data_IF_758789889564
#
_entry.id   IF_758789889564
#
_cell.length_a   1.000
_cell.length_b   1.000
_cell.length_c   1.000
_cell.angle_alpha   90.00
_cell.angle_beta   90.00
_cell.angle_gamma   90.00
#
_symmetry.space_group_name_H-M   'P 1'
#
loop_
_entity.id
_entity.type
_entity.pdbx_description
1 polymer ?
#
# COMPACT_ATOMS: atom_id res chain seq x y z
N UNK A 1 -11.62 -11.18 5.51
CA UNK A 1 -9.70 -11.43 5.49
C UNK A 1 -9.68 -11.61 6.55
N UNK A 2 -8.57 -12.15 7.24
CA UNK A 2 -7.51 -12.55 8.39
C UNK A 2 -6.85 -11.62 8.79
N UNK A 3 -7.04 -10.59 9.89
CA UNK A 3 -6.36 -9.79 10.31
C UNK A 3 -5.10 -9.83 11.24
N UNK A 4 -4.11 -10.97 10.41
CA UNK A 4 -2.90 -11.03 11.32
C UNK A 4 -2.32 -9.78 11.35
N UNK A 5 -1.03 -9.75 12.47
CA UNK A 5 -0.84 -8.62 12.81
C UNK A 5 1.00 -9.22 12.60
N UNK A 6 1.70 -8.45 11.41
CA UNK A 6 2.81 -8.43 11.33
C UNK A 6 4.11 -7.82 12.07
N UNK A 7 5.51 -8.11 11.94
CA UNK A 7 6.43 -7.23 12.87
C UNK A 7 7.45 -8.06 12.26
N UNK A 8 8.68 -7.08 12.11
CA UNK A 8 10.02 -7.21 12.09
C UNK A 8 10.82 -7.16 13.04
N UNK A 9 12.00 -7.93 13.42
CA UNK A 9 13.17 -7.12 13.98
C UNK A 9 14.08 -6.21 13.47
N UNK A 10 14.16 -5.12 14.47
CA UNK A 10 15.02 -3.61 13.45
C UNK A 10 16.05 -4.71 13.56
N UNK A 11 16.54 -5.28 14.24
CA UNK A 11 18.28 -6.16 13.14
C UNK A 11 17.74 -6.64 11.65
N UNK A 12 16.72 -7.22 11.52
CA UNK A 12 16.15 -7.94 10.03
C UNK A 12 15.59 -6.54 8.77
N UNK A 13 15.11 -5.57 9.61
CA UNK A 13 15.24 -4.19 8.08
C UNK A 13 16.26 -4.16 7.70
N UNK A 14 17.53 -4.30 8.22
CA UNK A 14 18.68 -3.94 7.35
C UNK A 14 18.69 -4.97 6.15
N UNK A 15 18.25 -6.57 6.07
CA UNK A 15 18.17 -7.25 5.26
C UNK A 15 16.66 -6.93 4.06
N UNK A 16 15.96 -5.96 4.34
CA UNK A 16 15.28 -5.44 3.08
C UNK A 16 15.71 -5.45 2.21
N UNK A 17 16.66 -4.60 1.96
CA UNK A 17 17.63 -4.42 0.45
C UNK A 17 18.49 -5.34 0.27
N UNK A 18 18.18 -6.63 0.56
CA UNK A 18 18.72 -7.63 -0.03
C UNK A 18 17.85 -8.57 -0.97
N UNK A 19 18.58 -9.22 -2.17
CA UNK A 19 17.80 -9.87 -3.01
C UNK A 19 16.61 -10.55 -2.26
N UNK A 20 15.56 -10.64 -2.76
CA UNK A 20 14.44 -11.73 -2.00
C UNK A 20 12.89 -11.65 -3.03
N UNK A 21 12.79 -12.77 -2.95
CA UNK A 21 11.50 -13.07 -3.78
C UNK A 21 10.03 -12.93 -2.91
N UNK A 22 10.17 -12.86 -1.42
CA UNK A 22 9.36 -12.67 -0.60
C UNK A 22 9.75 -11.82 0.71
N UNK A 23 8.91 -11.30 1.77
CA UNK A 23 8.79 -10.79 2.81
C UNK A 23 8.64 -11.94 3.82
N UNK A 24 7.59 -13.44 3.27
CA UNK A 24 7.58 -13.96 4.67
C UNK A 24 8.38 -14.53 5.58
N UNK A 25 9.65 -14.51 4.90
CA UNK A 25 10.52 -15.42 5.43
C UNK A 25 11.47 -14.33 6.47
N UNK A 26 10.69 -13.39 6.64
CA UNK A 26 11.41 -12.10 7.53
C UNK A 26 10.13 -11.39 8.46
N UNK A 27 9.26 -11.20 7.98
CA UNK A 27 8.00 -11.29 9.02
C UNK A 27 7.69 -12.36 10.01
N UNK A 28 7.09 -11.80 10.99
CA UNK A 28 6.94 -12.42 11.90
C UNK A 28 5.42 -12.36 12.27
N UNK A 29 4.43 -13.53 12.02
CA UNK A 29 3.44 -13.27 11.95
C UNK A 29 2.34 -13.86 13.54
N UNK A 30 1.40 -12.68 13.75
CA UNK A 30 1.03 -12.90 15.43
C UNK A 30 1.69 -13.57 16.27
N UNK A 31 2.67 -12.98 16.56
CA UNK A 31 3.86 -12.92 17.43
C UNK A 31 2.65 -12.59 18.82
N UNK A 32 2.85 -13.25 20.12
CA UNK A 32 1.81 -12.92 21.17
C UNK A 32 2.36 -12.07 22.10
N UNK A 33 3.96 -11.77 21.94
CA UNK A 33 4.29 -10.09 22.70
C UNK A 33 3.72 -8.96 22.00
N UNK A 34 3.84 -8.99 20.71
CA UNK A 34 3.35 -8.03 19.90
C UNK A 34 1.43 -8.10 20.06
N UNK A 35 0.48 -9.08 19.77
CA UNK A 35 -0.54 -8.91 20.36
C UNK A 35 -0.32 -8.49 21.72
N UNK A 36 -0.13 -8.51 22.72
CA UNK A 36 -0.08 -7.87 23.98
C UNK A 36 0.05 -6.26 24.08
N UNK A 37 1.61 -6.10 23.21
CA UNK A 37 1.76 -4.69 23.43
C UNK A 37 0.68 -3.85 22.33
N UNK A 38 0.36 -4.15 21.69
CA UNK A 38 -0.91 -3.69 20.81
C UNK A 38 -1.81 -3.38 21.48
N UNK A 39 -2.69 -4.49 21.97
CA UNK A 39 -4.06 -4.46 23.33
C UNK A 39 -3.69 -3.19 24.10
N UNK A 40 -2.54 -2.93 24.21
CA UNK A 40 -2.56 -1.64 25.69
C UNK A 40 -1.97 -0.54 24.96
N UNK A 41 -1.81 -0.33 23.27
CA UNK A 41 -1.35 0.60 23.01
C UNK A 41 -2.05 1.47 21.84
N UNK A 42 -1.83 2.68 22.09
CA UNK A 42 -2.60 3.32 20.64
C UNK A 42 -2.13 3.48 19.54
N UNK A 43 -3.06 3.48 18.53
CA UNK A 43 -2.40 3.92 16.80
C UNK A 43 -1.23 4.60 17.03
N UNK A 44 -0.31 4.61 16.67
CA UNK A 44 0.15 6.20 16.31
C UNK A 44 0.05 6.42 14.93
N UNK A 45 -0.13 6.19 13.64
CA UNK A 45 -0.04 6.31 12.23
C UNK A 45 -1.31 5.84 11.51
N UNK A 46 -2.41 5.96 10.98
CA UNK A 46 -3.14 5.17 10.17
C UNK A 46 -2.96 5.24 8.42
N UNK A 47 -2.59 4.35 8.05
CA UNK A 47 -2.21 3.76 6.64
C UNK A 47 -3.73 3.70 5.94
N UNK A 48 -3.94 4.67 4.51
CA UNK A 48 -4.94 4.89 4.02
C UNK A 48 -4.88 4.24 2.15
N UNK A 49 -5.39 3.28 1.71
CA UNK A 49 -5.07 2.82 0.55
C UNK A 49 -6.77 3.17 -0.21
N UNK A 50 -5.80 4.51 -0.82
CA UNK A 50 -7.13 4.65 -2.15
C UNK A 50 -7.29 4.03 -3.33
N UNK A 51 -8.48 4.08 -3.95
CA UNK A 51 -8.58 4.08 -5.56
C UNK A 51 -8.73 4.65 -6.11
N UNK A 52 -8.61 5.61 -7.61
CA UNK A 52 -9.10 6.65 -8.30
C UNK A 52 -10.37 6.10 -8.91
N UNK A 53 -11.55 6.70 -8.52
CA UNK A 53 -12.68 5.85 -9.55
C UNK A 53 -13.50 7.09 -10.21
N UNK A 54 -13.61 7.07 -11.76
CA UNK A 54 -14.23 7.42 -12.52
C UNK A 54 -15.60 8.16 -11.98
N UNK A 55 -16.01 9.82 -12.26
CA UNK A 55 -17.32 10.35 -11.16
C UNK A 55 -18.24 10.20 -12.06
N UNK A 56 -18.12 9.57 -13.57
CA UNK A 56 -19.35 8.90 -14.19
C UNK A 56 -19.00 8.04 -15.33
N UNK A 57 -19.90 6.97 -15.30
CA UNK A 57 -19.64 5.86 -15.61
C UNK A 57 -20.93 5.86 -16.25
N UNK A 58 -20.83 5.73 -17.75
CA UNK A 58 -21.81 5.27 -19.04
C UNK A 58 -21.74 4.05 -19.38
N UNK A 59 -23.29 3.32 -19.31
CA UNK A 59 -23.63 2.07 -19.35
C UNK A 59 -24.43 2.06 -20.72
N UNK A 60 -24.02 1.13 -21.58
CA UNK A 60 -25.03 0.38 -22.99
C UNK A 60 -26.12 0.03 -22.09
N UNK A 61 -26.14 -0.95 -20.88
CA UNK A 61 -27.89 -1.34 -20.23
C UNK A 61 -28.20 -0.44 -19.03
N UNK A 62 -29.52 -1.05 -19.30
CA UNK A 62 -30.06 -0.28 -17.74
C UNK A 62 -29.84 -0.83 -16.46
N UNK A 63 -29.44 -2.09 -16.72
CA UNK A 63 -28.80 -2.74 -15.27
C UNK A 63 -27.39 -2.80 -14.87
N UNK A 64 -26.46 -1.56 -15.64
CA UNK A 64 -25.19 -1.35 -15.26
C UNK A 64 -24.12 -1.91 -15.07
N UNK A 65 -24.10 -3.14 -15.63
CA UNK A 65 -22.96 -4.11 -15.82
C UNK A 65 -21.73 -4.30 -16.74
N UNK A 66 -22.04 -3.13 -17.85
CA UNK A 66 -21.27 -2.74 -18.66
C UNK A 66 -20.53 -1.64 -18.75
N UNK A 67 -19.95 -0.73 -18.09
CA UNK A 67 -19.42 0.49 -18.94
C UNK A 67 -19.24 0.81 -19.77
N UNK A 68 -19.23 1.51 -20.81
CA UNK A 68 -19.19 1.62 -22.18
C UNK A 68 -17.78 2.92 -22.50
N UNK A 69 -18.08 4.07 -21.13
CA UNK A 69 -17.22 4.99 -21.27
C UNK A 69 -16.91 5.74 -20.13
N UNK A 70 -15.71 6.40 -19.37
CA UNK A 70 -15.51 6.65 -18.38
C UNK A 70 -14.87 8.30 -18.30
N UNK A 71 -15.61 9.02 -17.05
CA UNK A 71 -15.32 10.52 -17.02
C UNK A 71 -13.77 10.63 -17.20
N UNK A 72 -12.92 11.23 -17.92
CA UNK A 72 -11.58 11.25 -16.91
C UNK A 72 -11.36 12.44 -16.04
N UNK A 73 -12.82 12.71 -15.46
CA UNK A 73 -12.77 13.08 -13.98
C UNK A 73 -12.90 12.20 -12.98
N UNK A 74 -11.72 11.70 -11.63
CA UNK A 74 -11.85 11.59 -10.89
C UNK A 74 -11.75 11.18 -9.76
N UNK A 75 -11.87 10.39 -8.72
CA UNK A 75 -12.08 11.15 -7.39
C UNK A 75 -11.34 9.79 -6.57
N UNK A 76 -10.76 9.84 -5.32
CA UNK A 76 -10.28 9.12 -4.38
C UNK A 76 -11.16 8.42 -3.87
N UNK A 77 -11.26 7.20 -3.68
CA UNK A 77 -12.14 6.85 -2.86
C UNK A 77 -11.70 5.60 -2.20
N UNK A 78 -11.66 5.54 -0.25
CA UNK A 78 -11.05 4.90 0.45
C UNK A 78 -11.16 3.35 0.13
N UNK A 79 -10.24 2.30 0.10
CA UNK A 79 -10.16 0.65 -0.13
C UNK A 79 -10.14 0.29 1.44
N UNK A 80 -9.20 0.88 1.57
CA UNK A 80 -8.82 0.01 2.82
C UNK A 80 -8.20 1.14 4.34
N UNK A 81 -8.50 0.96 5.56
CA UNK A 81 -7.74 1.72 6.43
C UNK A 81 -6.87 0.43 7.41
N UNK A 82 -5.75 0.83 7.54
CA UNK A 82 -5.16 -0.07 9.04
C UNK A 82 -4.33 0.87 9.92
N UNK A 83 -4.29 0.37 10.59
CA UNK A 83 -3.17 1.14 12.06
C UNK A 83 -1.33 0.27 11.87
N UNK A 84 -0.68 1.72 12.53
CA UNK A 84 0.93 0.97 12.62
C UNK A 84 0.66 1.58 14.60
N UNK A 85 1.48 0.37 14.79
CA UNK A 85 1.41 0.77 16.58
C UNK A 85 2.87 0.86 16.93
N UNK A 86 3.49 1.66 17.93
CA UNK A 86 4.96 2.16 18.04
C UNK A 86 5.52 0.58 19.28
N UNK A 87 6.25 -0.49 18.54
CA UNK A 87 6.96 -1.50 19.24
C UNK A 87 8.07 -1.32 19.52
N UNK A 88 8.61 -0.44 19.66
CA UNK A 88 10.51 -0.02 19.36
C UNK A 88 10.51 -0.48 20.70
N UNK A 89 10.08 -0.56 22.08
CA UNK A 89 9.92 -1.16 23.35
C UNK A 89 10.44 -2.44 23.33
N UNK A 90 9.83 -2.82 22.28
CA UNK A 90 10.12 -4.40 22.57
C UNK A 90 11.16 -4.85 21.17
N UNK A 91 11.85 -4.32 20.56
CA UNK A 91 13.12 -4.23 19.46
C UNK A 91 12.12 -4.36 18.31
N UNK A 92 10.74 -4.42 18.03
CA UNK A 92 9.46 -4.62 16.87
C UNK A 92 9.95 -2.93 16.06
N UNK A 93 9.79 -3.52 14.79
CA UNK A 93 8.75 -2.79 13.39
C UNK A 93 7.51 -3.42 13.63
N UNK A 94 6.07 -2.92 13.88
CA UNK A 94 5.03 -2.70 13.11
C UNK A 94 5.17 -2.79 11.71
N UNK A 95 4.51 -3.92 10.93
CA UNK A 95 4.41 -3.65 9.39
C UNK A 95 3.35 -4.23 8.48
N UNK A 96 3.15 -3.42 7.74
CA UNK A 96 1.45 -3.86 6.66
C UNK A 96 2.27 -3.58 5.54
N UNK A 97 2.22 -4.99 4.77
CA UNK A 97 2.34 -5.36 4.01
C UNK A 97 0.94 -4.92 2.45
N UNK A 98 1.79 -4.59 1.43
CA UNK A 98 0.76 -4.45 0.36
C UNK A 98 1.38 -5.08 -1.01
N UNK A 99 0.02 -5.62 -1.41
CA UNK A 99 0.43 -6.30 -2.87
C UNK A 99 -1.07 -7.18 -2.83
N UNK A 100 -1.23 -7.92 -3.63
CA UNK A 100 -2.73 -8.77 -4.16
C UNK A 100 -2.55 -10.16 -3.77
N UNK A 101 -1.56 -10.74 -2.94
CA UNK A 101 -1.91 -11.58 -2.34
C UNK A 101 -2.25 -11.75 -1.00
N UNK A 102 -2.76 -13.33 -0.46
CA UNK A 102 -3.79 -13.08 0.42
C UNK A 102 -3.56 -12.30 2.14
N UNK A 103 -2.34 -12.63 2.16
CA UNK A 103 -2.03 -12.18 3.88
C UNK A 103 -1.35 -10.92 3.49
N UNK A 104 -1.53 -9.71 2.15
CA UNK A 104 -1.15 -8.43 2.59
C UNK A 104 -2.28 -8.09 3.06
N UNK A 105 -2.22 -6.84 4.00
CA UNK A 105 -2.72 -5.55 4.93
C UNK A 105 -3.78 -4.81 3.80
N UNK A 106 -2.83 -4.50 2.51
CA UNK A 106 -3.09 -3.58 1.78
C UNK A 106 -3.58 -3.94 0.44
N UNK A 107 -4.48 -4.62 -0.15
CA UNK A 107 -5.00 -4.91 -1.26
C UNK A 107 -5.60 -4.29 -2.32
N UNK A 108 -5.20 -3.93 -3.61
CA UNK A 108 -5.73 -3.20 -4.69
C UNK A 108 -6.84 -3.73 -5.52
N UNK A 109 -8.21 -4.10 -4.43
CA UNK A 109 -9.07 -4.50 -5.28
C UNK A 109 -9.86 -3.17 -6.14
N UNK A 110 -10.35 -4.05 -7.42
CA UNK A 110 -10.45 -3.01 -8.59
C UNK A 110 -12.01 -2.49 -8.25
N UNK A 111 -13.31 -3.28 -7.83
CA UNK A 111 -14.28 -2.78 -6.94
C UNK A 111 -14.37 -3.07 -5.88
N UNK A 112 -15.28 -2.33 -5.22
CA UNK A 112 -15.76 -2.55 -3.61
C UNK A 112 -16.13 -4.58 -3.41
N UNK A 113 -16.68 -4.76 -4.43
CA UNK A 113 -17.26 -6.11 -4.17
C UNK A 113 -16.00 -7.22 -3.69
N UNK A 114 -14.85 -6.48 -3.86
CA UNK A 114 -13.66 -7.36 -3.38
C UNK A 114 -13.10 -8.52 -4.17
N UNK A 115 -13.89 -8.68 -5.26
CA UNK A 115 -13.94 -9.84 -6.23
C UNK A 115 -12.36 -9.71 -7.36
N UNK A 116 -11.99 -8.76 -7.63
CA UNK A 116 -11.00 -8.71 -8.87
C UNK A 116 -9.96 -7.66 -8.04
N UNK A 117 -8.46 -8.19 -7.92
CA UNK A 117 -7.21 -7.64 -8.09
C UNK A 117 -6.72 -6.85 -8.86
N UNK A 118 -5.90 -5.72 -9.25
CA UNK A 118 -4.99 -5.48 -10.38
C UNK A 118 -4.07 -5.95 -10.67
N UNK A 119 -4.29 -6.23 -11.60
CA UNK A 119 -3.10 -6.94 -12.15
C UNK A 119 -1.68 -6.43 -12.09
N UNK A 120 -1.68 -5.18 -12.49
CA UNK A 120 -0.14 -4.79 -12.68
C UNK A 120 0.29 -4.39 -11.17
N UNK A 121 0.03 -4.60 -10.02
CA UNK A 121 0.38 -4.94 -8.80
C UNK A 121 0.60 -6.03 -8.59
N UNK A 122 1.83 -6.37 -7.83
CA UNK A 122 2.68 -7.42 -7.77
C UNK A 122 1.82 -8.43 -6.15
N UNK A 123 2.29 -9.76 -6.25
CA UNK A 123 2.02 -10.45 -5.31
C UNK A 123 2.40 -10.07 -3.83
N UNK A 124 3.39 -9.46 -4.28
CA UNK A 124 4.19 -8.87 -2.89
C UNK A 124 4.68 -7.82 -3.48
N UNK A 125 4.37 -6.66 -2.90
CA UNK A 125 4.36 -5.26 -4.13
C UNK A 125 5.29 -4.31 -3.12
N UNK A 126 5.33 -3.96 -1.53
CA UNK A 126 6.19 -3.12 -0.65
C UNK A 126 5.33 -3.41 1.02
N UNK A 127 6.63 -2.85 1.57
CA UNK A 127 6.40 -3.31 3.19
C UNK A 127 6.42 -1.84 3.78
N UNK A 128 5.21 -1.45 4.33
CA UNK A 128 5.43 -0.09 5.53
C UNK A 128 5.64 -0.72 6.81
N UNK A 129 6.53 0.45 7.56
CA UNK A 129 6.88 0.19 8.72
C UNK A 129 7.37 1.38 9.83
N UNK A 130 7.60 0.87 10.95
CA UNK A 130 7.67 2.45 11.71
C UNK A 130 9.10 1.73 12.44
N UNK A 131 10.59 2.66 11.90
CA UNK A 131 11.59 2.58 11.83
C UNK A 131 11.54 2.95 13.36
N UNK A 132 13.40 2.40 13.69
CA UNK A 132 13.61 2.36 15.63
C UNK A 132 13.43 4.40 15.81
N UNK A 133 13.69 4.74 15.06
CA UNK A 133 13.77 6.44 15.18
C UNK A 133 12.30 7.28 15.31
N UNK A 134 11.14 6.29 14.69
CA UNK A 134 9.61 6.50 14.86
C UNK A 134 9.07 7.41 13.16
N UNK A 135 9.85 6.62 12.07
CA UNK A 135 10.16 7.55 11.07
C UNK A 135 8.88 6.62 10.29
N UNK A 136 8.11 7.19 9.44
CA UNK A 136 7.44 5.93 8.67
C UNK A 136 7.99 5.37 7.30
N UNK A 137 8.26 4.36 7.45
CA UNK A 137 8.58 4.06 5.90
C UNK A 137 8.30 3.07 5.22
N UNK A 138 8.81 3.13 3.83
CA UNK A 138 8.48 2.57 2.99
C UNK A 138 9.16 1.19 1.85
N UNK A 139 9.20 0.46 1.40
CA UNK A 139 10.44 -0.30 0.97
C UNK A 139 9.39 -1.23 -0.30
N UNK A 140 9.93 -1.10 -1.39
CA UNK A 140 9.27 -1.73 -2.77
C UNK A 140 10.45 -2.75 -2.68
N UNK A 141 9.35 -4.17 -3.13
CA UNK A 141 10.05 -5.51 -3.03
C UNK A 141 10.52 -6.06 -4.53
N UNK A 142 9.64 -5.44 -5.48
CA UNK A 142 9.48 -5.70 -6.88
C UNK A 142 10.75 -5.60 -7.87
N UNK A 143 11.77 -4.50 -7.29
CA UNK A 143 13.02 -4.73 -7.95
C UNK A 143 13.74 -5.53 -7.99
N UNK A 144 13.86 -6.70 -7.30
CA UNK A 144 14.41 -7.99 -7.77
C UNK A 144 13.93 -9.15 -8.47
N UNK A 145 12.52 -8.99 -8.77
CA UNK A 145 11.84 -10.01 -9.88
C UNK A 145 12.09 -9.57 -11.50
N UNK A 146 12.87 -10.73 -12.15
CA UNK A 146 12.20 -9.86 -13.31
C UNK A 146 11.30 -9.77 -13.96
N UNK A 147 10.51 -8.86 -14.29
CA UNK A 147 9.21 -8.73 -14.96
C UNK A 147 8.22 -7.84 -13.93
N UNK A 148 8.86 -7.13 -12.79
CA UNK A 148 7.90 -5.91 -12.25
C UNK A 148 8.44 -4.63 -13.27
N UNK A 149 7.13 -4.60 -13.83
CA UNK A 149 7.35 -3.57 -15.24
C UNK A 149 7.11 -2.36 -14.52
N UNK A 150 6.27 -1.97 -13.45
CA UNK A 150 5.44 -0.44 -13.11
C UNK A 150 6.11 0.22 -12.02
N UNK A 151 6.40 -1.27 -11.31
CA UNK A 151 7.32 -0.26 -9.88
C UNK A 151 6.17 0.59 -9.31
N UNK A 152 6.73 1.36 -8.03
CA UNK A 152 5.83 1.96 -6.76
C UNK A 152 6.60 3.53 -7.42
N UNK A 153 5.81 4.20 -7.09
CA UNK A 153 5.79 5.70 -7.56
C UNK A 153 6.03 6.39 -6.51
N UNK A 154 6.40 7.82 -6.42
CA UNK A 154 6.28 8.49 -5.22
C UNK A 154 6.07 9.71 -6.09
N UNK A 155 4.48 10.40 -5.20
CA UNK A 155 3.99 11.59 -5.68
C UNK A 155 3.65 11.52 -7.56
N UNK A 156 3.71 10.25 -8.15
CA UNK A 156 3.63 9.77 -9.70
C UNK A 156 4.71 10.06 -9.92
N UNK A 157 5.62 10.89 -9.99
CA UNK A 157 7.04 11.78 -10.02
C UNK A 157 7.98 10.66 -10.37
N UNK A 158 8.48 10.05 -9.58
CA UNK A 158 9.75 9.48 -9.48
C UNK A 158 9.80 7.55 -8.86
N UNK A 159 10.31 6.66 -10.12
CA UNK A 159 10.05 5.99 -9.32
C UNK A 159 11.21 5.31 -8.04
N UNK A 160 10.00 4.46 -7.15
CA UNK A 160 11.33 3.58 -6.15
C UNK A 160 11.61 2.72 -6.11
N UNK A 161 12.92 2.16 -6.30
CA UNK A 161 13.08 0.77 -6.82
C UNK A 161 14.21 0.38 -5.36
N UNK A 162 13.96 -0.84 -4.58
CA UNK A 162 15.18 -1.21 -3.67
C UNK A 162 15.10 -0.32 -2.57
N UNK A 163 14.61 0.33 -2.26
CA UNK A 163 15.04 1.43 -1.15
C UNK A 163 14.09 1.48 -0.18
N UNK A 164 14.83 1.68 1.11
CA UNK A 164 13.89 1.75 2.12
C UNK A 164 13.73 3.38 2.12
N UNK A 165 12.19 3.95 1.82
CA UNK A 165 11.98 5.45 1.88
C UNK A 165 11.29 5.54 3.16
N UNK A 166 12.28 6.90 3.64
CA UNK A 166 11.61 7.43 5.10
C UNK A 166 10.23 8.57 3.83
N UNK A 167 8.71 8.32 4.80
CA UNK A 167 7.80 8.55 3.47
C UNK A 167 7.67 10.13 4.77
N UNK A 168 7.04 11.15 4.47
CA UNK A 168 6.38 12.34 4.79
C UNK A 168 5.04 12.09 4.40
N UNK A 169 4.38 12.69 5.11
CA UNK A 169 3.19 12.52 5.61
C UNK A 169 2.11 13.22 4.37
N UNK A 170 2.91 14.78 4.02
CA UNK A 170 1.98 15.08 2.50
C UNK A 170 2.37 14.42 0.91
N UNK A 171 3.10 13.18 1.40
CA UNK A 171 3.49 12.23 0.09
C UNK A 171 2.30 11.14 0.32
N UNK A 172 2.75 10.44 -1.31
CA UNK A 172 1.94 9.39 -1.49
C UNK A 172 2.84 8.37 -2.00
N UNK A 173 2.54 7.04 -2.36
CA UNK A 173 3.03 5.91 -2.91
C UNK A 173 1.88 5.73 -4.27
N UNK A 174 1.98 5.59 -5.48
CA UNK A 174 1.36 4.94 -6.41
C UNK A 174 1.58 3.99 -6.94
N UNK A 175 0.26 3.31 -6.94
CA UNK A 175 0.62 1.97 -7.67
C UNK A 175 -0.56 1.37 -8.37
N UNK A 176 -0.04 0.31 -9.18
CA UNK A 176 -0.85 -0.34 -10.22
C UNK A 176 -0.91 -0.03 -11.25
N UNK A 177 -2.08 0.25 -12.41
CA UNK A 177 -2.24 1.19 -13.55
C UNK A 177 -1.63 2.13 -13.86
N UNK A 178 -1.56 3.08 -14.48
CA UNK A 178 -1.54 4.63 -14.74
C UNK A 178 -2.63 4.93 -15.90
N UNK A 179 -3.25 6.03 -14.72
CA UNK A 179 -4.76 6.22 -15.13
C UNK A 179 -4.14 8.19 -16.12
N UNK A 180 -4.98 8.48 -17.23
CA UNK A 180 -4.62 9.71 -18.00
C UNK A 180 -6.07 10.00 -17.41
N UNK A 181 -6.02 11.34 -16.50
CA UNK A 181 -7.25 11.89 -15.66
C UNK A 181 -7.14 13.63 -16.45
N UNK A 182 -7.93 13.97 -15.95
CA UNK A 182 -8.36 15.33 -15.88
C UNK A 182 -8.44 16.06 -15.03
N UNK A 183 -7.46 17.28 -14.09
CA UNK A 183 -7.24 17.96 -13.28
C UNK A 183 -7.05 19.45 -13.55
N UNK A 184 -8.28 20.14 -12.78
CA UNK A 184 -7.88 21.43 -12.88
C UNK A 184 -7.32 21.82 -14.43
N UNK A 185 -8.17 21.66 -15.16
CA UNK A 185 -8.40 21.58 -16.87
C UNK A 185 -7.52 20.92 -17.31
N UNK A 186 -6.13 20.49 -16.92
CA UNK A 186 -5.28 19.64 -17.54
C UNK A 186 -5.04 18.55 -17.20
N UNK A 187 -4.48 17.46 -18.14
CA UNK A 187 -4.35 16.02 -18.28
C UNK A 187 -3.25 15.95 -17.80
N UNK A 188 -3.38 15.03 -16.78
CA UNK A 188 -2.23 14.41 -16.13
C UNK A 188 -1.88 12.99 -15.84
N UNK A 189 -1.14 12.24 -15.84
CA UNK A 189 -0.48 10.55 -15.19
C UNK A 189 -0.99 10.60 -13.85
N UNK A 190 -1.61 9.75 -13.40
CA UNK A 190 -1.82 9.35 -12.26
C UNK A 190 -2.01 8.02 -11.70
N UNK A 191 -1.26 7.48 -10.77
CA UNK A 191 -1.35 6.03 -10.38
C UNK A 191 -2.88 5.60 -9.85
N UNK A 192 -3.51 4.55 -10.66
CA UNK A 192 -4.84 4.03 -9.67
C UNK A 192 -5.27 4.00 -8.44
N UNK A 193 -3.80 3.55 -7.62
CA UNK A 193 -3.74 3.22 -6.41
C UNK A 193 -2.86 4.01 -5.66
N UNK A 194 -3.06 5.00 -4.38
CA UNK A 194 -2.82 5.52 -3.93
C UNK A 194 -2.21 4.92 -2.03
N UNK A 195 -1.43 4.69 -1.67
CA UNK A 195 -1.48 5.25 -0.33
C UNK A 195 -0.87 5.76 0.33
N UNK A 196 -1.39 6.81 1.33
CA UNK A 196 -1.12 7.56 2.33
C UNK A 196 -1.55 6.78 3.65
N UNK A 197 -0.54 8.09 4.57
CA UNK A 197 -0.72 8.06 5.72
C UNK A 197 -1.07 9.53 6.83
N UNK A 198 -1.33 9.32 7.89
CA UNK A 198 -1.74 9.70 8.38
C UNK A 198 -1.56 9.90 9.90
N UNK A 199 -0.64 10.82 10.68
CA UNK A 199 -0.08 10.12 12.16
C UNK A 199 -1.18 11.03 12.97
N UNK A 200 -1.01 10.09 13.87
CA UNK A 200 -2.72 10.12 15.04
C UNK A 200 -1.94 10.94 16.26
N UNK A 201 -2.00 11.82 16.65
CA UNK A 201 -1.64 13.01 17.52
C UNK A 201 -2.13 12.04 18.90
#
# INVERSE_FOLDING_TARGET
MTNHLTAITFKDIAKLTQPRNTYLDILLFDEQQVKEKISNSKPIVKVVLTRMEPRQKYFLDSRRFMPVLESLHYTEWIVIEKFLYDLSDIGRAMCLAVGRFNHNHLRPFLSEDQGDMDPFVSREHGLIFVNEKRQICYHDIGTFKKGSTNGTKLNDLSLVKNEIITWNAHEYFGLGESLNIVKTKERVMESKFKLRFQEIL
#
